data_IF_881756387905
#
_entry.id   IF_881756387905
#
_cell.length_a   1.000
_cell.length_b   1.000
_cell.length_c   1.000
_cell.angle_alpha   90.00
_cell.angle_beta   90.00
_cell.angle_gamma   90.00
#
_symmetry.space_group_name_H-M   'P 1'
#
loop_
_entity.id
_entity.type
_entity.pdbx_description
1 polymer ?
#
# COMPACT_ATOMS: atom_id res chain seq x y z
N UNK A 1 33.09 9.38 6.91
CA UNK A 1 32.63 8.28 7.87
C UNK A 1 31.16 8.11 7.85
N UNK A 2 30.33 9.03 8.65
CA UNK A 2 29.07 9.28 9.05
C UNK A 2 27.99 9.35 7.90
N UNK A 3 28.52 10.25 7.34
CA UNK A 3 27.20 10.58 6.01
C UNK A 3 27.21 9.36 5.09
N UNK A 4 28.33 8.63 4.78
CA UNK A 4 28.19 7.22 3.92
C UNK A 4 27.58 6.20 4.46
N UNK A 5 27.44 5.79 5.75
CA UNK A 5 27.10 5.31 6.33
C UNK A 5 25.39 5.47 6.54
N UNK A 6 25.26 6.44 6.64
CA UNK A 6 23.55 7.31 6.75
C UNK A 6 23.05 7.03 5.27
N UNK A 7 23.80 7.36 4.63
CA UNK A 7 23.12 7.18 2.56
C UNK A 7 23.01 5.98 2.31
N UNK A 8 23.84 4.68 2.63
CA UNK A 8 23.85 3.28 2.75
C UNK A 8 22.94 2.72 3.22
N UNK A 9 22.20 3.02 4.68
CA UNK A 9 21.04 2.48 5.63
C UNK A 9 19.61 3.18 4.56
N UNK A 10 19.88 4.54 4.57
CA UNK A 10 18.37 4.93 3.49
C UNK A 10 18.39 4.47 2.44
N UNK A 11 19.25 4.00 1.56
CA UNK A 11 19.13 3.59 0.17
C UNK A 11 18.88 1.83 0.05
N UNK A 12 19.05 1.55 1.17
CA UNK A 12 18.30 -0.04 1.67
C UNK A 12 17.49 -0.41 2.25
N UNK A 13 17.37 0.93 3.12
CA UNK A 13 15.20 0.90 3.12
C UNK A 13 14.76 0.98 2.57
N UNK A 14 15.04 2.44 1.37
CA UNK A 14 13.85 2.88 0.56
C UNK A 14 13.69 1.85 -0.19
N UNK A 15 14.92 0.26 -0.81
CA UNK A 15 14.40 -0.56 -1.71
C UNK A 15 13.72 -1.58 -1.15
N UNK A 16 13.81 -1.66 0.33
CA UNK A 16 12.87 -2.51 0.90
C UNK A 16 11.59 -1.73 1.08
N UNK A 17 11.55 -1.03 0.85
CA UNK A 17 9.72 -0.26 0.73
C UNK A 17 9.41 -0.48 -0.54
N UNK A 18 10.31 0.20 -1.78
CA UNK A 18 9.54 -0.25 -2.88
C UNK A 18 9.13 -1.47 -3.19
N UNK A 19 10.51 -2.57 -2.57
CA UNK A 19 9.89 -4.44 -3.10
C UNK A 19 8.25 -4.44 -2.15
N UNK A 20 8.55 -4.06 -0.97
CA UNK A 20 7.15 -4.48 -0.45
C UNK A 20 5.98 -3.50 -0.63
N UNK A 21 6.14 -2.31 -1.20
CA UNK A 21 4.80 -1.61 -1.57
C UNK A 21 4.72 -1.87 -3.37
N UNK A 22 5.89 -2.61 -3.83
CA UNK A 22 5.34 -3.39 -4.92
C UNK A 22 4.70 -4.73 -5.04
N UNK A 23 4.83 -5.65 -3.55
CA UNK A 23 4.16 -6.92 -4.08
C UNK A 23 2.57 -6.44 -3.30
N UNK A 24 2.71 -5.65 -2.18
CA UNK A 24 1.64 -4.96 -1.67
C UNK A 24 0.23 -4.52 -2.82
N UNK A 25 0.74 -3.77 -3.64
CA UNK A 25 0.28 -3.13 -4.93
C UNK A 25 -0.56 -4.46 -5.52
N UNK A 26 0.26 -5.46 -5.92
CA UNK A 26 -0.32 -6.46 -7.07
C UNK A 26 -0.82 -7.27 -6.00
N UNK A 27 -1.13 -7.39 -4.82
CA UNK A 27 -2.12 -8.20 -3.99
C UNK A 27 -2.97 -7.08 -4.05
N UNK A 28 -3.20 -6.09 -4.04
CA UNK A 28 -4.08 -5.30 -3.83
C UNK A 28 -5.20 -5.23 -5.05
N UNK A 29 -4.20 -5.17 -5.96
CA UNK A 29 -5.01 -5.46 -7.54
C UNK A 29 -5.66 -6.59 -7.73
N UNK A 30 -5.20 -7.88 -7.11
CA UNK A 30 -6.17 -8.92 -7.35
C UNK A 30 -7.07 -8.87 -6.12
N UNK A 31 -7.28 -8.03 -5.11
CA UNK A 31 -8.37 -8.07 -4.34
C UNK A 31 -9.21 -7.03 -4.18
N UNK A 32 -9.21 -6.03 -4.82
CA UNK A 32 -9.98 -4.84 -5.42
C UNK A 32 -10.72 -5.07 -6.25
N UNK A 33 -10.87 -6.17 -6.83
CA UNK A 33 -11.88 -6.69 -7.93
C UNK A 33 -12.68 -7.64 -7.18
N UNK A 34 -12.40 -8.52 -6.32
CA UNK A 34 -13.21 -9.11 -5.88
C UNK A 34 -14.58 -8.59 -5.32
N UNK A 35 -15.35 -9.56 -5.42
CA UNK A 35 -16.81 -9.05 -4.32
C UNK A 35 -17.16 -8.43 -3.37
N UNK A 36 -16.18 -9.39 -2.44
CA UNK A 36 -16.13 -8.63 -1.01
C UNK A 36 -15.92 -7.17 -1.26
N UNK A 37 -14.75 -7.00 -1.75
CA UNK A 37 -14.11 -5.40 -1.57
C UNK A 37 -15.17 -4.26 -2.43
N UNK A 38 -15.75 -4.66 -3.58
CA UNK A 38 -17.34 -4.32 -4.18
C UNK A 38 -18.05 -3.68 -3.29
N UNK A 39 -17.99 -4.94 -2.57
CA UNK A 39 -19.62 -4.86 -1.34
C UNK A 39 -18.83 -3.77 -0.26
N UNK A 40 -18.22 -3.99 0.12
CA UNK A 40 -17.33 -3.06 1.15
C UNK A 40 -17.35 -1.96 1.04
N UNK A 41 -16.87 -1.43 -0.32
CA UNK A 41 -16.72 0.14 -0.94
C UNK A 41 -18.29 0.64 -1.31
N UNK A 42 -18.88 -0.38 -1.46
CA UNK A 42 -20.16 0.66 -1.76
C UNK A 42 -21.50 0.48 -0.41
N UNK A 43 -20.77 -0.40 0.82
CA UNK A 43 -21.03 -0.14 1.99
C UNK A 43 -20.79 1.35 2.74
N UNK A 44 -19.35 1.36 2.56
CA UNK A 44 -18.39 2.60 3.04
C UNK A 44 -19.09 4.15 2.33
N UNK A 45 -19.73 4.07 1.00
CA UNK A 45 -19.65 5.12 -0.04
C UNK A 45 -21.22 5.40 0.76
N UNK A 46 -22.19 4.57 0.89
CA UNK A 46 -23.28 4.52 1.16
C UNK A 46 -23.55 4.78 2.78
N UNK A 47 -22.62 4.47 3.44
CA UNK A 47 -22.65 5.06 4.61
C UNK A 47 -22.29 6.76 4.67
N UNK A 48 -21.49 7.47 4.29
CA UNK A 48 -21.33 8.44 3.90
C UNK A 48 -22.50 9.63 3.48
N UNK A 49 -23.47 8.88 2.76
CA UNK A 49 -24.76 9.65 1.49
C UNK A 49 -25.57 9.72 3.10
N UNK A 50 -25.60 9.08 4.05
CA UNK A 50 -26.73 8.92 5.23
C UNK A 50 -26.38 9.88 5.92
N UNK A 51 -25.35 10.72 6.17
CA UNK A 51 -24.95 11.94 6.62
C UNK A 51 -25.27 13.66 6.75
#
# INVERSE_FOLDING_TARGET
PLAFSKTLIRSEDKDILHSVNSRECDQLVERCFSPECRDALTIFFQKKAKL
#
